data_IF_085465687954
#
_entry.id   IF_085465687954
#
_cell.length_a   1.000
_cell.length_b   1.000
_cell.length_c   1.000
_cell.angle_alpha   90.00
_cell.angle_beta   90.00
_cell.angle_gamma   90.00
#
_symmetry.space_group_name_H-M   'P 1'
#
loop_
_entity.id
_entity.type
_entity.pdbx_description
1 polymer ?
#
# COMPACT_ATOMS: atom_id res chain seq x y z
N UNK A 1 -5.92 -24.15 6.85
CA UNK A 1 -7.28 -22.78 5.64
C UNK A 1 -8.51 -22.78 6.47
N UNK A 2 -9.24 -23.36 7.48
CA UNK A 2 -10.29 -23.90 7.77
C UNK A 2 -10.16 -22.43 8.83
N UNK A 3 -9.34 -22.77 9.70
CA UNK A 3 -8.64 -22.09 11.26
C UNK A 3 -8.32 -20.84 10.71
N UNK A 4 -7.81 -19.79 10.01
CA UNK A 4 -7.26 -19.20 8.89
C UNK A 4 -8.21 -17.41 9.59
N UNK A 5 -9.20 -17.72 9.81
CA UNK A 5 -10.40 -16.44 10.30
C UNK A 5 -10.01 -15.97 11.63
N UNK A 6 -9.54 -17.26 12.81
CA UNK A 6 -8.77 -16.66 14.08
C UNK A 6 -7.18 -16.06 14.28
N UNK A 7 -6.79 -16.76 13.05
CA UNK A 7 -5.43 -16.03 12.95
C UNK A 7 -5.81 -14.43 11.90
N UNK A 8 -6.36 -14.12 11.25
CA UNK A 8 -6.67 -12.99 10.58
C UNK A 8 -7.63 -12.40 11.64
N UNK A 9 -8.26 -12.28 12.75
CA UNK A 9 -8.74 -11.80 13.64
C UNK A 9 -7.31 -11.14 14.92
N UNK A 10 -6.48 -12.22 15.04
CA UNK A 10 -5.71 -11.59 16.04
C UNK A 10 -4.64 -10.98 15.01
N UNK A 11 -4.01 -11.41 13.67
CA UNK A 11 -2.97 -10.06 12.92
C UNK A 11 -4.08 -8.99 13.27
N UNK A 12 -4.73 -8.56 12.58
CA UNK A 12 -6.00 -7.60 12.71
C UNK A 12 -5.89 -6.91 14.37
N UNK A 13 -5.57 -7.57 14.85
CA UNK A 13 -5.92 -6.96 16.47
C UNK A 13 -4.15 -6.04 16.69
N UNK A 14 -3.64 -7.29 16.52
CA UNK A 14 -2.19 -7.00 16.35
C UNK A 14 -2.21 -5.59 15.53
N UNK A 15 -2.00 -5.41 14.90
CA UNK A 15 -1.95 -4.37 13.34
C UNK A 15 -2.87 -3.15 14.17
N UNK A 16 -3.81 -3.25 14.79
CA UNK A 16 -4.68 -1.73 15.62
C UNK A 16 -4.18 -2.08 16.40
N UNK A 17 -3.36 -2.27 17.62
CA UNK A 17 -2.69 -1.76 18.91
C UNK A 17 -1.16 -1.48 18.47
N UNK A 18 -0.46 -1.65 17.39
CA UNK A 18 0.57 -1.05 16.79
C UNK A 18 0.13 0.23 16.63
N UNK A 19 -0.79 0.28 15.45
CA UNK A 19 -1.23 1.84 14.85
C UNK A 19 -1.69 2.38 16.46
N UNK A 20 -1.96 2.00 16.96
CA UNK A 20 -2.03 3.14 18.61
C UNK A 20 -1.05 3.22 19.16
N UNK A 21 -0.06 2.51 19.35
CA UNK A 21 1.25 3.13 19.61
C UNK A 21 1.81 4.04 18.73
N UNK A 22 1.43 3.57 17.31
CA UNK A 22 2.11 4.87 16.73
C UNK A 22 1.56 6.04 17.00
N UNK A 23 0.32 6.30 17.29
CA UNK A 23 -0.45 7.53 17.26
C UNK A 23 -0.30 8.26 18.65
N UNK A 24 0.13 6.81 19.82
CA UNK A 24 0.66 8.26 21.17
C UNK A 24 1.88 8.27 21.03
N UNK A 25 2.63 7.92 19.98
CA UNK A 25 4.30 8.59 19.86
C UNK A 25 4.12 9.59 18.87
N UNK A 26 3.37 9.83 17.84
CA UNK A 26 3.38 10.86 17.24
C UNK A 26 2.52 12.20 17.71
N UNK A 27 1.66 11.73 18.58
CA UNK A 27 0.78 13.09 19.55
C UNK A 27 1.82 13.12 20.63
N UNK A 28 3.02 12.71 21.20
CA UNK A 28 3.55 13.24 22.24
C UNK A 28 5.15 14.05 21.09
N UNK A 29 5.47 13.76 20.19
CA UNK A 29 6.53 14.06 19.59
C UNK A 29 6.16 15.48 18.74
N UNK A 30 6.87 16.36 18.68
CA UNK A 30 6.97 17.54 17.92
C UNK A 30 7.55 17.63 16.92
N UNK A 31 6.70 16.85 15.32
CA UNK A 31 7.41 17.32 14.18
C UNK A 31 6.77 15.76 13.44
N UNK A 32 7.71 15.43 12.61
CA UNK A 32 7.58 14.01 11.56
C UNK A 32 8.48 13.18 12.42
N UNK A 33 8.10 11.32 11.77
CA UNK A 33 8.74 10.65 12.06
C UNK A 33 10.47 10.96 12.02
N UNK A 34 10.44 11.95 11.38
CA UNK A 34 12.24 11.60 11.03
C UNK A 34 12.57 12.40 12.43
N UNK A 35 12.06 13.64 12.67
CA UNK A 35 12.70 14.43 14.49
C UNK A 35 11.96 13.59 15.19
N UNK A 36 10.71 12.85 15.21
CA UNK A 36 10.66 12.17 16.53
C UNK A 36 11.86 10.52 17.00
N UNK A 37 12.31 10.42 15.44
CA UNK A 37 13.81 9.52 15.84
C UNK A 37 14.20 9.74 16.16
N UNK A 38 15.04 11.14 16.12
CA UNK A 38 16.42 11.80 16.55
C UNK A 38 16.07 12.31 17.51
N UNK A 39 14.46 12.63 18.14
CA UNK A 39 14.69 13.23 19.29
C UNK A 39 14.89 11.87 20.53
N UNK A 40 13.92 10.74 20.32
CA UNK A 40 14.56 9.62 21.26
C UNK A 40 15.55 8.85 21.33
N UNK A 41 16.31 8.98 19.62
CA UNK A 41 17.10 7.66 19.69
C UNK A 41 18.53 8.35 19.29
N UNK A 42 18.69 9.53 19.81
CA UNK A 42 19.48 10.86 19.44
C UNK A 42 20.13 11.13 17.87
N UNK A 43 21.29 11.84 17.50
CA UNK A 43 21.41 12.46 16.13
C UNK A 43 22.49 10.87 15.33
N UNK A 44 22.61 10.31 16.25
CA UNK A 44 23.31 9.03 15.38
C UNK A 44 22.80 8.36 15.29
N UNK A 45 22.39 7.25 16.16
CA UNK A 45 21.30 6.19 15.86
C UNK A 45 19.80 6.77 15.32
N UNK A 46 19.44 7.74 15.64
CA UNK A 46 18.59 8.32 14.97
C UNK A 46 18.74 8.79 13.67
N UNK A 47 19.26 8.66 13.45
CA UNK A 47 20.23 9.32 11.45
C UNK A 47 20.22 7.70 10.86
N UNK A 48 20.60 7.44 11.58
CA UNK A 48 21.20 5.41 10.82
C UNK A 48 19.39 5.04 10.66
N UNK A 49 18.66 4.90 11.73
CA UNK A 49 17.51 4.69 11.10
C UNK A 49 16.61 5.09 10.44
N UNK A 50 16.46 6.80 10.55
CA UNK A 50 15.97 7.15 9.19
C UNK A 50 16.15 7.54 8.02
N UNK A 51 17.93 6.82 7.66
CA UNK A 51 18.23 6.34 6.34
C UNK A 51 17.65 5.02 6.56
N UNK A 52 17.92 4.05 7.07
CA UNK A 52 17.10 2.86 6.92
C UNK A 52 15.47 3.00 6.72
N UNK A 53 14.72 3.71 6.94
CA UNK A 53 13.73 3.73 6.69
C UNK A 53 13.43 5.13 5.46
N UNK A 54 13.95 5.80 5.05
CA UNK A 54 13.83 6.29 3.83
C UNK A 54 14.35 5.76 2.68
N UNK A 55 15.08 4.49 2.62
CA UNK A 55 15.91 3.51 1.88
C UNK A 55 14.78 2.34 1.56
N UNK A 56 13.73 1.70 3.03
CA UNK A 56 12.43 1.08 2.73
C UNK A 56 11.52 1.82 1.65
N UNK A 57 11.57 3.04 2.07
CA UNK A 57 10.08 3.85 1.59
C UNK A 57 10.74 3.81 -0.07
N UNK A 58 11.96 4.21 -0.38
CA UNK A 58 12.10 4.05 -1.71
C UNK A 58 12.34 2.88 -2.55
N UNK A 59 12.44 1.55 -1.88
CA UNK A 59 12.05 0.52 -1.91
C UNK A 59 11.14 -0.20 -1.95
N UNK A 60 9.86 0.50 -1.97
CA UNK A 60 8.69 0.04 -1.64
C UNK A 60 8.24 0.75 -2.97
N UNK A 61 8.84 1.76 -3.33
CA UNK A 61 7.89 2.25 -4.46
C UNK A 61 8.64 1.89 -5.30
N UNK A 62 9.87 1.31 -5.54
CA UNK A 62 10.10 0.60 -6.61
C UNK A 62 9.67 -0.75 -7.08
N UNK A 63 9.32 -1.40 -5.82
CA UNK A 63 9.05 -2.88 -6.07
C UNK A 63 7.26 -2.07 -6.88
N UNK A 64 6.30 -1.30 -5.94
CA UNK A 64 5.47 -0.97 -6.74
C UNK A 64 5.01 -0.79 -8.02
N UNK A 65 6.81 0.17 -8.34
CA UNK A 65 6.80 0.32 -9.66
C UNK A 65 6.75 -0.99 -10.71
N UNK A 66 7.38 -1.67 -10.43
CA UNK A 66 7.66 -3.02 -10.96
C UNK A 66 6.75 -3.78 -11.24
N UNK A 67 6.28 -4.38 -10.00
CA UNK A 67 4.66 -4.90 -10.27
C UNK A 67 3.79 -4.01 -11.30
N UNK A 68 3.32 -2.83 -11.04
CA UNK A 68 2.51 -2.04 -12.08
C UNK A 68 3.28 -2.43 -13.79
N UNK A 69 4.47 -2.33 -13.86
CA UNK A 69 5.09 -2.78 -14.92
C UNK A 69 5.15 -3.76 -15.29
N UNK A 70 5.11 -4.97 -14.82
CA UNK A 70 5.16 -6.39 -14.64
C UNK A 70 3.05 -6.66 -15.43
N UNK A 71 2.47 -6.21 -14.66
CA UNK A 71 1.10 -5.93 -14.80
C UNK A 71 1.27 -5.77 -16.55
N UNK A 72 1.44 -4.64 -16.90
CA UNK A 72 0.43 -3.69 -18.13
C UNK A 72 1.84 -5.22 -19.10
N UNK A 73 3.01 -5.59 -18.98
CA UNK A 73 3.55 -6.26 -20.05
C UNK A 73 2.93 -7.78 -20.24
N UNK A 74 2.31 -8.22 -18.75
CA UNK A 74 1.91 -9.13 -19.37
C UNK A 74 0.32 -9.27 -19.88
N UNK A 75 -0.21 -7.97 -19.74
CA UNK A 75 -1.79 -7.95 -20.02
C UNK A 75 -1.96 -7.08 -21.81
N UNK A 76 -1.04 -5.83 -21.50
CA UNK A 76 -0.80 -4.86 -22.56
C UNK A 76 -0.04 -5.11 -23.54
N UNK A 77 1.27 -4.71 -23.49
CA UNK A 77 2.47 -4.85 -24.06
C UNK A 77 3.75 -5.38 -23.76
N UNK A 78 3.93 -6.76 -24.45
CA UNK A 78 4.51 -7.39 -23.70
C UNK A 78 5.93 -7.24 -24.74
N UNK A 79 6.25 -6.31 -25.66
CA UNK A 79 7.39 -5.99 -26.41
C UNK A 79 7.86 -4.97 -25.84
N UNK A 80 6.98 -3.57 -25.37
CA UNK A 80 7.42 -2.41 -24.69
C UNK A 80 8.60 -2.65 -23.62
N UNK A 81 9.52 -1.86 -24.23
CA UNK A 81 11.05 -1.71 -22.60
C UNK A 81 10.23 -1.27 -21.90
N UNK A 82 10.81 -2.29 -20.62
CA UNK A 82 10.54 -1.49 -19.30
C UNK A 82 10.58 -0.07 -18.83
N UNK A 83 12.11 0.44 -19.62
CA UNK A 83 12.65 1.70 -18.93
C UNK A 83 11.34 2.65 -19.41
N UNK A 84 11.00 2.31 -20.80
CA UNK A 84 9.78 3.40 -21.33
C UNK A 84 8.29 3.50 -20.76
N UNK A 85 8.12 2.44 -20.18
CA UNK A 85 7.19 2.34 -19.31
C UNK A 85 7.14 3.29 -18.20
N UNK A 86 8.00 2.48 -16.90
CA UNK A 86 8.90 3.10 -16.01
C UNK A 86 9.09 4.70 -16.48
N UNK A 87 9.79 5.50 -17.10
CA UNK A 87 9.71 6.75 -17.29
C UNK A 87 8.63 7.23 -17.36
N UNK A 88 7.66 7.10 -18.38
CA UNK A 88 6.17 7.52 -18.71
C UNK A 88 5.35 7.72 -17.11
N UNK A 89 5.33 6.46 -16.75
CA UNK A 89 4.92 6.45 -15.04
C UNK A 89 4.96 7.34 -14.15
N UNK A 90 6.73 7.23 -14.06
CA UNK A 90 7.33 7.81 -13.26
C UNK A 90 7.09 9.80 -13.72
N UNK A 91 7.02 10.47 -14.65
CA UNK A 91 6.71 12.00 -15.39
C UNK A 91 5.38 11.86 -15.22
N UNK A 92 4.05 11.34 -14.79
CA UNK A 92 2.72 11.25 -14.49
C UNK A 92 2.64 11.20 -13.31
N UNK A 93 3.59 10.40 -12.57
CA UNK A 93 3.80 10.66 -10.79
C UNK A 93 4.03 11.88 -10.11
N UNK A 94 5.16 12.59 -10.99
CA UNK A 94 6.03 13.58 -10.94
C UNK A 94 4.98 14.96 -11.25
N UNK A 95 3.95 15.01 -12.15
CA UNK A 95 2.98 15.38 -12.42
C UNK A 95 1.87 15.73 -11.45
N UNK A 96 1.54 14.67 -11.03
CA UNK A 96 0.35 14.39 -10.00
C UNK A 96 1.07 15.18 -8.67
N UNK A 97 2.41 15.21 -8.21
CA UNK A 97 2.72 15.45 -6.49
C UNK A 97 2.98 16.53 -7.08
N UNK A 98 3.42 17.51 -8.16
CA UNK A 98 3.42 19.10 -8.54
C UNK A 98 2.11 20.05 -8.26
N UNK A 99 1.15 18.82 -8.75
CA UNK A 99 0.03 19.45 -8.97
C UNK A 99 -0.76 19.60 -7.31
N UNK A 100 -0.12 18.98 -6.48
CA UNK A 100 -0.31 19.26 -4.84
C UNK A 100 -1.35 18.63 -4.29
N UNK A 101 -1.50 18.05 -2.80
CA UNK A 101 -2.03 17.59 -1.99
C UNK A 101 -3.81 16.88 -2.65
N UNK A 102 -4.35 17.93 -2.43
CA UNK A 102 -5.90 17.83 -3.39
C UNK A 102 -5.85 16.66 -4.71
N UNK A 103 -4.69 17.03 -5.40
CA UNK A 103 -4.86 16.35 -7.02
C UNK A 103 -4.83 14.69 -6.03
N UNK A 104 -3.57 14.75 -5.59
CA UNK A 104 -3.10 12.92 -5.04
C UNK A 104 -4.75 12.88 -4.69
N UNK A 105 -5.13 13.43 -3.45
CA UNK A 105 -6.19 12.88 -2.97
C UNK A 105 -7.46 12.64 -4.17
N UNK A 106 -7.43 13.54 -4.59
CA UNK A 106 -8.40 12.72 -5.96
C UNK A 106 -8.56 11.84 -6.82
N UNK A 107 -7.08 11.86 -7.29
CA UNK A 107 -7.06 9.94 -7.81
C UNK A 107 -6.41 9.22 -6.82
N UNK A 108 -6.35 8.99 -5.56
CA UNK A 108 -6.70 8.07 -4.50
C UNK A 108 -8.11 7.72 -4.69
N UNK A 109 -9.39 8.59 -4.31
CA UNK A 109 -10.46 8.92 -4.25
C UNK A 109 -11.19 7.56 -5.63
N UNK A 110 -10.74 8.50 -6.84
CA UNK A 110 -10.90 7.47 -8.13
C UNK A 110 -10.53 6.24 -8.36
N UNK A 111 -8.94 6.05 -7.65
CA UNK A 111 -8.42 4.65 -7.59
C UNK A 111 -9.36 3.99 -6.88
N UNK A 112 -10.03 3.83 -5.86
CA UNK A 112 -10.99 3.51 -5.30
C UNK A 112 -12.39 2.75 -6.11
N UNK A 113 -13.21 4.40 -6.01
CA UNK A 113 -14.13 4.54 -6.50
C UNK A 113 -14.52 3.67 -8.08
N UNK A 114 -13.58 3.58 -8.83
CA UNK A 114 -13.67 2.83 -10.66
C UNK A 114 -13.59 1.57 -10.84
N UNK A 115 -12.31 1.36 -9.41
CA UNK A 115 -12.51 -0.61 -9.68
C UNK A 115 -13.59 -1.03 -8.81
N UNK A 116 -14.23 -0.01 -7.59
CA UNK A 116 -15.31 -0.36 -6.75
C UNK A 116 -17.00 -0.72 -7.89
N UNK A 117 -16.61 -0.48 -9.14
CA UNK A 117 -17.63 -0.78 -9.65
C UNK A 117 -17.65 -2.68 -10.65
N UNK A 118 -16.39 -3.09 -10.30
CA UNK A 118 -16.20 -4.45 -10.85
C UNK A 118 -16.84 -5.40 -9.65
N UNK A 119 -17.28 -4.61 -8.29
CA UNK A 119 -18.06 -5.85 -7.32
C UNK A 119 -19.13 -6.10 -7.69
N UNK A 120 -20.18 -6.02 -8.75
CA UNK A 120 -20.65 -5.91 -9.32
C UNK A 120 -20.95 -7.21 -10.52
N UNK A 121 -19.67 -7.19 -11.15
CA UNK A 121 -19.28 -8.38 -11.91
C UNK A 121 -19.42 -10.07 -10.76
N UNK A 122 -19.09 -9.50 -9.90
CA UNK A 122 -19.16 -11.14 -8.35
C UNK A 122 -20.66 -11.68 -8.26
N UNK A 123 -21.74 -10.53 -8.83
CA UNK A 123 -22.89 -11.43 -8.79
C UNK A 123 -23.28 -12.51 -9.99
N UNK A 124 -22.44 -12.72 -10.59
CA UNK A 124 -22.77 -13.45 -11.84
C UNK A 124 -22.43 -14.90 -11.67
N UNK A 125 -20.69 -14.93 -11.49
CA UNK A 125 -20.34 -16.49 -10.58
C UNK A 125 -20.87 -16.61 -9.27
N UNK A 126 -21.74 -15.93 -8.77
CA UNK A 126 -22.77 -16.09 -7.16
C UNK A 126 -23.52 -17.48 -7.91
N UNK A 127 -24.29 -17.57 -8.69
CA UNK A 127 -24.38 -18.91 -9.10
C UNK A 127 -23.89 -20.00 -9.34
N UNK A 128 -23.00 -20.29 -8.93
CA UNK A 128 -21.94 -21.66 -9.29
C UNK A 128 -21.40 -21.32 -7.58
N UNK A 129 -21.82 -20.40 -6.78
CA UNK A 129 -21.08 -20.56 -5.44
C UNK A 129 -21.39 -22.00 -4.64
N UNK A 130 -20.56 -22.42 -4.23
CA UNK A 130 -20.61 -23.55 -3.31
C UNK A 130 -20.35 -22.95 -1.53
N UNK A 131 -22.01 -23.08 -1.36
CA UNK A 131 -22.10 -22.59 -0.40
C UNK A 131 -21.56 -23.58 0.95
N UNK A 132 -20.98 -24.83 0.52
CA UNK A 132 -20.54 -25.55 1.55
C UNK A 132 -19.07 -25.09 2.00
N UNK A 133 -18.20 -24.49 0.91
CA UNK A 133 -17.03 -24.04 1.24
C UNK A 133 -16.94 -23.02 2.47
N UNK A 134 -17.80 -22.05 2.58
CA UNK A 134 -18.00 -21.43 3.27
C UNK A 134 -18.22 -21.71 4.86
N UNK A 135 -18.37 -22.85 5.20
CA UNK A 135 -18.48 -22.92 6.59
C UNK A 135 -17.13 -23.56 6.80
N UNK A 136 -16.74 -22.78 7.98
CA UNK A 136 -15.38 -22.90 8.72
C UNK A 136 -14.91 -24.31 9.38
N UNK A 137 -15.83 -25.52 8.68
CA UNK A 137 -15.97 -26.65 9.67
C UNK A 137 -16.54 -27.69 8.24
N UNK A 138 -15.27 -28.62 8.07
CA UNK A 138 -16.02 -29.85 7.14
C UNK A 138 -16.71 -30.57 7.94
#
# INVERSE_FOLDING_TARGET
>A
GNDAWISTLLFGISVNLMIWIIYQILNQGNGDIIAINQDVLGKWIGGLFNFIFLSYIVLLGATTLHTYIEVVHVWMFPSISSWVIAGTFLGLCYYIVTGGFRVVAGIGFFGIVIPSTLIFTFFYPLQYADFQNLFPIA
#
